data_IF_363682247933
#
_entry.id   IF_363682247933
#
_cell.length_a   1.000
_cell.length_b   1.000
_cell.length_c   1.000
_cell.angle_alpha   90.00
_cell.angle_beta   90.00
_cell.angle_gamma   90.00
#
_symmetry.space_group_name_H-M   'P 1'
#
loop_
_entity.id
_entity.type
_entity.pdbx_description
1 polymer ?
#
# COMPACT_ATOMS: atom_id res chain seq x y z
N UNK A 1 -8.22 -4.43 24.59
CA UNK A 1 -8.00 -3.86 25.54
C UNK A 1 -9.38 -3.13 26.18
N UNK A 2 -9.38 -3.57 27.30
CA UNK A 2 -10.66 -3.35 27.82
C UNK A 2 -10.74 -1.71 27.83
N UNK A 3 -11.90 -1.41 27.51
CA UNK A 3 -11.82 0.30 27.66
C UNK A 3 -12.41 0.83 28.99
N UNK A 4 -11.48 1.27 29.74
CA UNK A 4 -12.44 1.35 31.04
C UNK A 4 -13.33 2.67 31.05
N UNK A 5 -14.44 2.39 31.63
CA UNK A 5 -15.45 3.30 31.59
C UNK A 5 -14.66 5.13 32.73
N UNK A 6 -15.61 6.09 32.25
CA UNK A 6 -14.78 7.01 33.28
C UNK A 6 -15.24 6.89 34.68
N UNK A 7 -15.87 6.22 35.07
CA UNK A 7 -16.12 6.05 36.83
C UNK A 7 -15.14 5.04 36.83
N UNK A 8 -14.65 4.31 36.51
CA UNK A 8 -13.18 3.21 36.73
C UNK A 8 -12.52 4.23 36.34
N UNK A 9 -12.09 5.40 35.68
CA UNK A 9 -10.94 5.83 35.11
C UNK A 9 -10.47 6.88 36.68
N UNK A 10 -11.85 7.43 37.05
CA UNK A 10 -11.74 8.38 38.05
C UNK A 10 -11.92 8.02 39.20
N UNK A 11 -12.06 6.77 39.56
CA UNK A 11 -12.15 6.07 40.75
C UNK A 11 -11.11 4.87 41.31
N UNK A 12 -9.59 5.65 40.22
CA UNK A 12 -8.44 4.92 40.07
C UNK A 12 -7.54 5.75 40.71
N UNK A 13 -6.50 5.22 41.28
CA UNK A 13 -5.07 6.28 42.19
C UNK A 13 -4.33 7.29 40.89
N UNK A 14 -4.70 7.06 39.75
CA UNK A 14 -4.32 7.87 38.91
C UNK A 14 -5.56 9.27 38.49
N UNK A 15 -6.71 9.04 39.05
CA UNK A 15 -7.69 9.79 38.77
C UNK A 15 -7.21 11.50 38.25
N UNK A 16 -5.52 11.74 38.76
CA UNK A 16 -5.31 13.43 39.07
C UNK A 16 -4.97 13.59 37.27
N UNK A 17 -4.37 12.34 36.85
CA UNK A 17 -3.96 12.66 35.62
C UNK A 17 -5.21 12.40 34.64
N UNK A 18 -6.47 11.30 34.51
CA UNK A 18 -7.34 11.45 34.07
C UNK A 18 -8.23 12.68 33.67
N UNK A 19 -7.94 13.33 34.78
CA UNK A 19 -8.88 14.99 35.07
C UNK A 19 -8.01 15.75 34.27
N UNK A 20 -6.74 16.00 34.47
CA UNK A 20 -6.25 16.80 33.59
C UNK A 20 -6.47 16.73 32.41
N UNK A 21 -6.50 15.24 31.61
CA UNK A 21 -6.22 15.05 30.49
C UNK A 21 -8.01 15.61 29.82
N UNK A 22 -8.69 15.52 30.41
CA UNK A 22 -10.47 15.22 30.19
C UNK A 22 -10.38 17.19 29.99
N UNK A 23 -10.40 17.47 30.72
CA UNK A 23 -10.16 18.81 30.74
C UNK A 23 -9.59 19.60 29.67
N UNK A 24 -7.95 19.44 29.47
CA UNK A 24 -7.17 19.98 28.17
C UNK A 24 -8.52 19.60 27.13
N UNK A 25 -9.22 18.20 26.61
CA UNK A 25 -9.79 17.78 25.78
C UNK A 25 -11.27 18.86 25.45
N UNK A 26 -11.57 18.99 26.80
CA UNK A 26 -12.81 20.52 26.60
C UNK A 26 -12.41 21.71 26.64
N UNK A 27 -10.98 22.10 26.62
CA UNK A 27 -10.77 23.32 26.93
C UNK A 27 -10.46 23.56 25.38
N UNK A 28 -10.02 22.38 24.95
CA UNK A 28 -9.74 22.78 23.27
C UNK A 28 -10.81 22.55 22.16
N UNK A 29 -11.55 21.79 22.74
CA UNK A 29 -13.20 21.74 21.90
C UNK A 29 -13.80 23.52 22.33
N UNK A 30 -14.03 24.22 23.46
CA UNK A 30 -14.31 25.13 23.42
C UNK A 30 -13.74 26.67 22.77
N UNK A 31 -12.41 26.12 22.88
CA UNK A 31 -11.32 27.80 22.50
C UNK A 31 -11.60 27.38 20.58
N UNK A 32 -11.80 25.96 20.44
CA UNK A 32 -11.72 25.95 18.50
C UNK A 32 -13.00 26.44 18.30
N UNK A 33 -14.22 27.16 19.04
CA UNK A 33 -15.84 27.58 18.59
C UNK A 33 -16.73 26.88 18.58
N UNK A 34 -16.19 25.74 18.40
CA UNK A 34 -17.36 24.00 17.79
C UNK A 34 -18.14 23.91 18.35
N UNK A 35 -18.64 24.56 19.41
CA UNK A 35 -19.62 24.12 20.67
C UNK A 35 -20.25 25.08 20.91
N UNK A 36 -21.42 25.52 21.13
CA UNK A 36 -22.42 26.43 21.76
C UNK A 36 -23.27 25.78 22.74
N UNK A 37 -23.39 25.75 24.03
CA UNK A 37 -24.31 25.34 24.96
C UNK A 37 -25.77 25.71 24.69
N UNK A 38 -26.99 25.37 24.33
CA UNK A 38 -28.07 25.72 24.14
C UNK A 38 -29.01 24.53 24.65
N UNK A 39 -30.36 24.75 25.66
CA UNK A 39 -31.23 24.23 25.61
C UNK A 39 -31.57 23.57 24.93
N UNK A 40 -32.24 22.35 24.89
CA UNK A 40 -32.69 21.13 23.63
C UNK A 40 -34.25 22.05 23.14
N UNK A 41 -34.77 21.78 21.86
CA UNK A 41 -35.57 22.25 20.84
C UNK A 41 -37.00 21.23 21.36
N UNK A 42 -37.73 21.54 21.59
CA UNK A 42 -39.09 20.22 21.76
C UNK A 42 -38.99 19.90 20.40
N UNK A 43 -39.26 18.56 20.68
CA UNK A 43 -39.08 17.24 19.61
C UNK A 43 -37.87 16.98 19.38
N UNK A 44 -36.56 17.36 19.69
CA UNK A 44 -35.32 17.02 19.66
C UNK A 44 -34.96 15.88 20.33
N UNK A 45 -33.97 14.66 19.91
CA UNK A 45 -33.48 14.15 20.31
C UNK A 45 -31.92 13.91 20.54
N UNK A 46 -31.51 14.18 21.79
CA UNK A 46 -29.98 14.67 21.48
C UNK A 46 -29.05 13.16 21.57
N UNK A 47 -27.97 13.61 20.70
CA UNK A 47 -27.15 12.57 20.67
C UNK A 47 -26.27 12.50 21.74
N UNK A 48 -26.08 10.47 21.84
CA UNK A 48 -25.28 10.41 23.58
C UNK A 48 -24.06 10.89 23.14
N UNK A 49 -22.94 10.75 24.22
CA UNK A 49 -21.16 10.78 23.55
C UNK A 49 -20.72 9.77 24.77
N UNK A 50 -19.56 9.81 24.72
CA UNK A 50 -18.56 8.65 25.51
C UNK A 50 -17.32 9.02 25.42
N UNK A 51 -16.57 9.02 26.47
CA UNK A 51 -14.95 9.22 26.96
C UNK A 51 -13.94 7.79 26.33
N UNK A 52 -13.21 8.41 25.31
CA UNK A 52 -12.10 7.33 25.16
C UNK A 52 -11.05 7.59 25.41
N UNK A 53 -10.31 7.03 26.84
CA UNK A 53 -9.64 7.29 27.71
C UNK A 53 -7.94 6.02 27.37
N UNK A 54 -6.63 6.71 27.00
CA UNK A 54 -5.68 5.88 26.48
C UNK A 54 -4.21 6.19 27.50
N UNK A 55 -3.61 5.42 27.61
CA UNK A 55 -2.24 5.46 27.72
C UNK A 55 -1.30 5.64 27.35
N UNK A 56 -0.59 6.33 27.03
CA UNK A 56 0.47 6.49 26.19
C UNK A 56 1.80 5.70 26.67
N UNK A 57 2.82 4.77 26.24
CA UNK A 57 3.78 4.78 27.07
C UNK A 57 5.42 5.31 26.37
N UNK A 58 6.84 5.77 27.03
CA UNK A 58 7.47 5.70 26.27
C UNK A 58 8.44 4.62 25.97
N UNK A 59 9.08 4.20 25.14
CA UNK A 59 9.82 3.36 24.73
C UNK A 59 10.36 2.42 25.62
N UNK A 60 11.00 3.09 27.03
CA UNK A 60 11.35 2.44 28.25
C UNK A 60 10.26 1.60 28.92
N UNK A 61 9.26 1.47 28.69
CA UNK A 61 7.66 1.62 29.28
C UNK A 61 7.01 2.36 30.27
N UNK A 62 8.06 3.57 30.69
CA UNK A 62 7.20 4.34 31.57
C UNK A 62 6.04 4.81 30.48
N UNK A 63 5.35 5.71 31.53
CA UNK A 63 4.21 6.41 30.78
C UNK A 63 4.58 7.82 30.48
N UNK A 64 4.18 8.11 29.58
CA UNK A 64 4.57 8.86 28.19
C UNK A 64 3.54 10.56 28.84
N UNK A 65 2.02 9.80 28.35
CA UNK A 65 0.67 10.94 29.32
C UNK A 65 -0.19 10.03 29.11
N UNK A 66 -1.57 10.65 29.38
CA UNK A 66 -2.90 10.07 29.41
C UNK A 66 -3.38 11.33 28.54
N UNK A 67 -4.44 10.32 27.88
CA UNK A 67 -5.40 10.90 26.86
C UNK A 67 -6.38 10.33 26.55
N UNK A 68 -7.64 11.90 26.68
CA UNK A 68 -8.79 11.55 27.25
C UNK A 68 -9.39 12.25 25.39
N UNK A 69 -10.34 11.63 25.37
CA UNK A 69 -11.33 12.42 23.75
C UNK A 69 -12.35 12.14 24.32
N UNK A 70 -13.53 13.07 24.04
CA UNK A 70 -15.04 13.23 23.71
C UNK A 70 -15.64 13.13 22.37
N UNK A 71 -16.37 11.77 22.37
CA UNK A 71 -16.99 11.18 21.09
C UNK A 71 -18.15 11.12 21.17
N UNK A 72 -19.01 11.41 20.03
CA UNK A 72 -20.85 11.00 20.14
C UNK A 72 -20.93 9.71 19.38
N UNK A 73 -22.27 9.13 20.31
CA UNK A 73 -23.02 7.61 20.38
C UNK A 73 -23.77 8.07 18.53
N UNK A 74 -23.57 7.45 17.81
CA UNK A 74 -24.25 7.75 16.74
C UNK A 74 -25.76 6.44 16.17
N UNK A 75 -26.04 5.56 17.17
CA UNK A 75 -26.48 4.27 16.75
C UNK A 75 -27.88 5.02 16.55
N UNK A 76 -28.34 5.43 16.12
CA UNK A 76 -29.88 5.73 15.81
C UNK A 76 -30.23 6.67 14.57
N UNK A 77 -29.91 5.90 13.03
CA UNK A 77 -30.54 5.90 11.98
C UNK A 77 -30.98 4.87 11.05
N UNK A 78 -32.26 5.11 10.41
CA UNK A 78 -32.79 4.89 9.38
C UNK A 78 -32.19 4.51 7.80
N UNK A 79 -32.32 3.86 7.30
CA UNK A 79 -31.93 3.00 6.14
C UNK A 79 -32.65 3.69 4.80
N UNK A 80 -32.52 4.70 3.57
CA UNK A 80 -32.64 4.79 2.71
C UNK A 80 -33.05 6.56 2.58
N UNK A 81 -32.52 7.27 3.22
CA UNK A 81 -32.95 8.56 2.83
C UNK A 81 -31.36 9.67 2.55
N UNK A 82 -30.16 8.95 3.28
CA UNK A 82 -29.09 10.01 2.95
C UNK A 82 -27.90 8.72 2.57
N UNK A 83 -28.08 8.74 0.97
CA UNK A 83 -26.87 8.30 -0.04
C UNK A 83 -26.10 8.99 -0.89
N UNK A 84 -25.66 9.64 -0.82
CA UNK A 84 -24.77 10.41 -1.67
C UNK A 84 -23.49 11.00 -0.87
N UNK A 85 -22.76 9.62 -1.82
CA UNK A 85 -21.08 9.77 -2.37
C UNK A 85 -19.73 10.10 -0.50
N UNK A 86 -20.11 9.94 0.37
CA UNK A 86 -18.31 9.62 0.93
C UNK A 86 -17.39 8.84 0.42
N UNK A 87 -16.70 9.53 -0.43
CA UNK A 87 -15.20 9.36 -0.81
C UNK A 87 -13.92 10.60 -0.23
N UNK A 88 -13.49 10.08 1.22
CA UNK A 88 -12.57 11.27 1.71
C UNK A 88 -10.91 11.46 0.05
N UNK A 89 -10.80 12.06 -0.85
CA UNK A 89 -9.72 12.15 -1.42
C UNK A 89 -8.98 11.47 -0.95
N UNK A 90 -8.68 10.41 -0.53
CA UNK A 90 -6.83 10.15 -0.03
C UNK A 90 -5.90 10.52 -1.27
N UNK A 91 -4.89 11.11 -0.85
CA UNK A 91 -3.90 11.40 -2.14
C UNK A 91 -3.02 9.86 -2.40
N UNK A 92 -2.95 9.58 -3.30
CA UNK A 92 -1.96 8.70 -4.00
C UNK A 92 -0.64 8.93 -3.31
N UNK A 93 -0.06 7.95 -2.77
CA UNK A 93 1.69 7.49 -2.27
C UNK A 93 2.15 8.09 -3.50
N UNK A 94 2.19 7.08 -4.91
CA UNK A 94 2.69 7.67 -6.10
C UNK A 94 2.67 9.05 -6.34
N UNK A 95 1.62 10.16 -6.24
CA UNK A 95 1.91 11.63 -5.96
C UNK A 95 3.24 12.05 -5.28
N UNK A 96 3.27 11.69 -3.96
CA UNK A 96 4.16 11.87 -2.51
C UNK A 96 5.24 11.65 -3.58
N UNK A 97 5.43 10.46 -4.12
CA UNK A 97 6.88 9.95 -4.70
C UNK A 97 7.21 11.00 -5.20
N UNK A 98 6.67 11.17 -6.64
CA UNK A 98 6.77 11.77 -7.93
C UNK A 98 7.38 13.39 -7.41
N UNK A 99 6.75 14.10 -6.68
CA UNK A 99 7.21 14.92 -6.25
C UNK A 99 8.33 15.15 -5.09
N UNK A 100 8.49 14.24 -4.24
CA UNK A 100 9.55 14.01 -3.92
C UNK A 100 10.89 13.67 -4.67
N UNK A 101 11.03 12.95 -5.60
CA UNK A 101 11.70 13.14 -6.79
C UNK A 101 12.03 14.06 -7.12
N UNK A 102 11.33 14.77 -7.59
CA UNK A 102 10.97 16.19 -8.18
C UNK A 102 11.87 17.14 -7.63
N UNK A 103 11.43 17.39 -6.09
CA UNK A 103 12.29 18.06 -5.06
C UNK A 103 13.89 17.45 -5.20
N UNK A 104 14.31 16.12 -5.25
CA UNK A 104 15.41 15.67 -5.73
C UNK A 104 16.20 16.23 -7.02
N UNK A 105 15.28 16.07 -8.12
CA UNK A 105 16.12 16.50 -8.98
C UNK A 105 15.90 18.17 -9.22
N UNK A 106 15.18 19.10 -8.61
CA UNK A 106 15.19 20.33 -9.02
C UNK A 106 16.07 21.40 -7.67
N UNK A 107 16.55 20.12 -6.79
CA UNK A 107 17.24 20.57 -5.26
C UNK A 107 16.67 21.54 -4.46
N UNK A 108 15.13 20.94 -4.66
CA UNK A 108 14.28 21.89 -3.64
C UNK A 108 14.56 21.67 -2.32
N UNK A 109 14.11 22.06 -0.86
CA UNK A 109 13.73 22.10 -0.12
C UNK A 109 12.31 21.07 0.50
N UNK A 110 11.95 20.39 0.68
CA UNK A 110 10.51 19.58 1.34
C UNK A 110 10.50 20.13 2.78
N UNK A 111 9.64 21.03 3.13
CA UNK A 111 8.46 21.20 4.42
C UNK A 111 7.50 20.73 4.78
N UNK A 112 7.49 19.45 5.50
CA UNK A 112 6.79 18.30 5.92
C UNK A 112 6.02 19.21 7.31
N UNK A 113 4.70 19.74 7.08
CA UNK A 113 3.76 19.83 8.44
C UNK A 113 2.49 19.26 8.84
N UNK A 114 2.84 17.98 9.76
CA UNK A 114 2.00 16.92 10.26
C UNK A 114 0.72 18.15 10.86
N UNK A 115 -0.10 18.73 10.63
CA UNK A 115 -1.18 19.04 11.39
C UNK A 115 -2.08 18.05 11.94
N UNK A 116 -2.04 18.33 13.38
CA UNK A 116 -2.75 17.19 14.55
C UNK A 116 -3.86 17.98 14.06
N UNK A 117 -5.21 17.17 14.01
CA UNK A 117 -6.34 17.37 13.80
C UNK A 117 -7.07 17.84 12.43
N UNK A 118 -6.38 17.69 11.46
CA UNK A 118 -6.42 17.89 9.79
C UNK A 118 -7.92 16.85 9.38
N UNK A 119 -8.24 15.51 10.26
CA UNK A 119 -9.21 14.98 10.23
C UNK A 119 -10.88 15.83 10.55
N UNK A 120 -10.84 17.10 11.53
CA UNK A 120 -12.06 17.68 12.13
C UNK A 120 -12.02 18.80 11.47
N UNK A 121 -11.55 18.62 9.56
CA UNK A 121 -12.41 20.12 9.19
C UNK A 121 -12.91 18.93 7.86
N UNK A 122 -13.27 18.22 7.65
CA UNK A 122 -14.03 17.50 6.51
C UNK A 122 -15.64 17.42 7.22
N UNK A 123 -16.78 17.70 5.81
CA UNK A 123 -18.20 17.50 6.28
C UNK A 123 -17.96 16.76 5.68
N UNK A 124 -18.46 15.53 6.02
CA UNK A 124 -18.75 14.38 5.22
C UNK A 124 -20.32 14.26 5.79
N UNK A 125 -20.98 13.99 4.94
CA UNK A 125 -22.49 14.29 5.20
C UNK A 125 -23.08 12.30 5.38
N UNK A 126 -22.36 11.31 5.53
CA UNK A 126 -22.94 10.01 5.70
C UNK A 126 -22.10 8.61 6.29
N UNK A 127 -22.33 8.34 7.01
CA UNK A 127 -21.04 7.14 7.78
C UNK A 127 -21.35 6.07 7.07
N UNK A 128 -19.54 5.79 6.90
CA UNK A 128 -19.43 4.29 6.21
C UNK A 128 -18.92 3.59 8.01
N UNK A 129 -19.41 2.09 7.92
CA UNK A 129 -19.19 1.33 8.78
C UNK A 129 -17.74 0.24 8.57
N UNK A 130 -16.64 0.42 9.78
CA UNK A 130 -15.64 -1.13 9.84
C UNK A 130 -15.46 -1.28 11.46
N UNK A 131 -15.36 -2.85 11.00
CA UNK A 131 -14.78 -3.18 12.54
C UNK A 131 -13.58 -3.01 12.50
N UNK A 132 -12.86 -3.18 13.53
CA UNK A 132 -11.37 -3.68 13.85
C UNK A 132 -11.84 -5.10 14.98
N UNK A 133 -10.42 -6.33 14.67
CA UNK A 133 -10.61 -7.65 15.46
C UNK A 133 -9.65 -6.98 17.27
N UNK A 134 -10.84 -7.54 18.02
CA UNK A 134 -10.20 -7.84 19.37
C UNK A 134 -10.36 -9.30 20.11
N UNK A 135 -9.60 -10.40 20.00
CA UNK A 135 -8.87 -11.78 20.37
C UNK A 135 -8.00 -12.47 19.81
N UNK A 136 -6.98 -12.19 20.63
CA UNK A 136 -5.71 -12.75 20.62
C UNK A 136 -5.53 -12.96 22.63
N UNK A 137 -6.41 -13.47 23.15
CA UNK A 137 -6.00 -13.81 24.27
C UNK A 137 -6.99 -15.54 24.55
N UNK A 138 -5.57 -16.57 24.40
CA UNK A 138 -6.49 -17.92 24.76
C UNK A 138 -5.91 -17.81 25.92
N UNK A 139 -7.30 -17.93 26.57
CA UNK A 139 -6.98 -18.58 27.90
C UNK A 139 -6.18 -19.31 28.51
N UNK A 140 -4.87 -18.79 29.64
CA UNK A 140 -3.94 -19.84 29.42
C UNK A 140 -2.64 -19.78 29.17
N UNK A 141 -2.53 -18.87 28.05
CA UNK A 141 -1.20 -18.20 27.49
C UNK A 141 -0.87 -17.17 27.72
N UNK A 142 -1.10 -15.96 28.40
CA UNK A 142 -0.94 -14.84 28.64
C UNK A 142 0.16 -14.47 28.66
N UNK A 143 0.99 -15.27 29.33
CA UNK A 143 2.51 -14.90 29.69
C UNK A 143 3.73 -15.26 28.42
N UNK A 144 2.71 -15.74 27.07
CA UNK A 144 4.07 -15.59 26.16
C UNK A 144 3.55 -14.54 24.90
N UNK A 145 5.02 -13.83 25.65
CA UNK A 145 5.29 -12.95 23.93
C UNK A 145 5.97 -14.20 23.20
N UNK A 146 6.12 -13.93 21.80
CA UNK A 146 7.31 -14.20 20.78
C UNK A 146 8.27 -13.66 21.63
N UNK A 147 9.66 -14.63 21.59
CA UNK A 147 10.96 -14.96 21.44
C UNK A 147 11.13 -14.71 20.41
N UNK A 148 11.97 -13.72 19.76
CA UNK A 148 12.64 -13.06 18.63
C UNK A 148 13.86 -13.79 18.78
N UNK A 149 13.80 -15.38 18.31
CA UNK A 149 14.96 -16.24 17.71
C UNK A 149 15.89 -15.35 16.71
N UNK A 150 17.39 -15.34 17.24
CA UNK A 150 18.29 -15.32 16.66
C UNK A 150 18.03 -16.53 15.38
N UNK A 151 17.63 -15.60 14.37
CA UNK A 151 17.20 -16.49 13.08
C UNK A 151 18.35 -16.17 11.93
N UNK A 152 18.95 -17.05 10.95
CA UNK A 152 19.95 -16.69 10.13
C UNK A 152 18.92 -15.62 9.05
N UNK A 153 19.36 -14.22 8.69
CA UNK A 153 18.70 -13.23 7.68
C UNK A 153 18.62 -13.84 7.12
N UNK A 154 17.08 -13.72 5.98
CA UNK A 154 16.68 -14.05 4.86
C UNK A 154 17.50 -12.98 3.60
N UNK A 155 18.74 -13.12 2.77
CA UNK A 155 18.83 -12.39 1.98
C UNK A 155 17.73 -11.93 0.70
N UNK A 156 16.51 -12.45 0.76
CA UNK A 156 15.48 -12.55 -0.19
C UNK A 156 13.85 -12.64 0.12
N UNK A 157 13.30 -12.15 -0.62
CA UNK A 157 11.94 -11.75 0.08
C UNK A 157 11.36 -13.40 -0.06
N UNK A 158 11.44 -13.15 -1.26
CA UNK A 158 10.74 -15.27 -1.95
C UNK A 158 11.60 -16.81 -1.55
N UNK A 159 11.34 -17.72 -0.86
CA UNK A 159 12.16 -18.85 -0.76
C UNK A 159 11.64 -19.26 -2.55
N UNK A 160 12.74 -19.78 -3.20
CA UNK A 160 12.33 -20.66 -4.65
C UNK A 160 12.08 -21.82 -4.29
N UNK A 161 12.34 -22.38 -3.31
CA UNK A 161 11.93 -23.80 -3.14
C UNK A 161 10.56 -23.78 -2.52
N UNK A 162 10.42 -22.44 -2.04
CA UNK A 162 8.68 -22.57 -1.39
C UNK A 162 7.67 -22.92 -1.92
N UNK A 163 6.61 -24.04 -2.53
CA UNK A 163 5.18 -23.82 -3.04
C UNK A 163 4.47 -23.27 -2.10
N UNK A 164 3.54 -22.39 -2.64
CA UNK A 164 2.37 -21.91 -1.97
C UNK A 164 1.56 -22.91 -2.42
N UNK A 165 0.37 -22.99 -2.02
CA UNK A 165 -0.76 -23.90 -2.41
C UNK A 165 -1.89 -23.56 -1.63
N UNK A 166 -3.16 -23.63 -1.82
CA UNK A 166 -4.40 -23.00 -1.49
C UNK A 166 -4.33 -24.20 0.13
N UNK A 167 -4.24 -23.68 0.79
CA UNK A 167 -5.08 -24.83 2.21
C UNK A 167 -6.01 -25.91 2.41
N UNK A 168 -6.06 -26.87 2.19
CA UNK A 168 -7.25 -27.83 2.87
C UNK A 168 -7.55 -28.16 4.17
N UNK A 169 -6.60 -28.05 4.68
CA UNK A 169 -6.84 -28.20 6.03
C UNK A 169 -7.20 -27.31 6.89
N UNK A 170 -7.18 -27.16 8.65
CA UNK A 170 -7.53 -26.48 9.46
C UNK A 170 -6.41 -25.30 9.18
N UNK A 171 -6.82 -23.80 9.58
CA UNK A 171 -6.06 -22.42 9.28
C UNK A 171 -5.50 -22.62 10.71
N UNK A 172 -4.33 -21.70 10.46
CA UNK A 172 -2.80 -21.46 11.13
C UNK A 172 -3.01 -20.07 11.65
N UNK A 173 -3.45 -19.63 12.59
CA UNK A 173 -3.47 -17.94 12.98
C UNK A 173 -4.04 -16.91 12.25
N UNK A 174 -4.95 -17.40 11.47
CA UNK A 174 -5.99 -16.48 10.37
C UNK A 174 -5.24 -15.33 10.44
N UNK A 175 -6.04 -15.00 11.89
CA UNK A 175 -6.44 -13.32 12.27
C UNK A 175 -5.03 -12.42 12.35
N UNK A 176 -4.06 -13.28 13.29
CA UNK A 176 -2.55 -12.62 12.96
C UNK A 176 -2.02 -12.53 11.93
N UNK A 177 -2.08 -13.74 11.20
CA UNK A 177 -1.71 -13.43 9.55
C UNK A 177 -2.33 -12.58 8.83
N UNK A 178 -3.22 -12.12 8.78
CA UNK A 178 -4.22 -10.76 8.14
C UNK A 178 -3.40 -9.89 8.46
N UNK A 179 -3.39 -9.41 10.12
CA UNK A 179 -3.03 -8.47 10.66
C UNK A 179 -1.29 -7.90 9.91
N UNK A 180 -0.87 -9.21 10.20
CA UNK A 180 0.65 -8.74 9.73
C UNK A 180 0.61 -8.66 8.03
N UNK A 181 0.05 -9.38 7.47
CA UNK A 181 -0.25 -9.18 6.00
C UNK A 181 -0.82 -7.59 5.66
N UNK A 182 -1.55 -7.19 5.82
CA UNK A 182 -1.88 -5.93 6.17
C UNK A 182 -0.55 -4.56 6.71
N UNK A 183 -0.35 -4.75 7.50
CA UNK A 183 0.78 -4.16 7.60
C UNK A 183 1.93 -4.33 6.87
N UNK A 184 2.39 -5.43 5.83
CA UNK A 184 3.33 -5.61 5.22
C UNK A 184 3.06 -4.84 3.79
N UNK A 185 1.49 -4.71 3.41
CA UNK A 185 1.08 -4.11 2.64
C UNK A 185 0.87 -2.46 2.61
N UNK A 186 0.99 -2.03 3.26
CA UNK A 186 1.67 -0.30 4.22
C UNK A 186 3.39 -0.23 3.76
N UNK A 187 4.03 -1.05 3.89
CA UNK A 187 5.33 -1.19 3.62
C UNK A 187 5.57 -1.13 2.29
N UNK A 188 5.02 -2.32 1.88
CA UNK A 188 4.79 -2.61 -0.16
C UNK A 188 4.45 -1.26 -0.46
N UNK A 189 3.58 -0.76 -0.08
CA UNK A 189 2.96 0.53 -1.00
C UNK A 189 3.58 1.67 -1.19
N UNK A 190 4.06 2.11 0.14
CA UNK A 190 4.92 3.14 0.11
C UNK A 190 6.40 2.94 -0.09
N UNK A 191 7.12 2.31 0.31
CA UNK A 191 8.79 1.93 0.61
C UNK A 191 9.51 1.27 0.18
N UNK A 192 8.57 -0.34 0.31
CA UNK A 192 9.32 -1.43 -0.27
C UNK A 192 8.94 -2.28 -1.36
N UNK A 193 8.92 -1.80 -2.92
CA UNK A 193 9.33 -2.09 -4.03
C UNK A 193 9.40 -3.71 -3.87
N UNK A 194 10.27 -3.70 -3.13
CA UNK A 194 11.14 -5.29 -3.09
C UNK A 194 10.06 -6.47 -3.00
N UNK A 195 9.57 -6.20 -1.84
CA UNK A 195 8.41 -6.96 -1.52
C UNK A 195 7.13 -7.63 -2.03
N UNK A 196 6.66 -6.72 -3.14
CA UNK A 196 5.28 -6.62 -3.75
C UNK A 196 5.02 -7.71 -3.98
N UNK A 197 5.77 -8.19 -5.22
CA UNK A 197 5.22 -9.65 -5.33
C UNK A 197 4.84 -10.97 -4.05
N UNK A 198 5.92 -10.69 -3.03
CA UNK A 198 5.95 -11.82 -2.12
C UNK A 198 4.55 -11.67 -1.19
N UNK A 199 4.89 -9.92 -0.73
CA UNK A 199 3.16 -10.27 -0.53
C UNK A 199 2.28 -10.46 -1.34
N UNK A 200 2.01 -9.72 -2.03
CA UNK A 200 0.88 -10.38 -3.34
C UNK A 200 0.64 -11.61 -3.00
N UNK A 201 1.64 -12.23 -3.06
CA UNK A 201 1.24 -13.84 -3.05
C UNK A 201 0.99 -14.42 -1.98
N UNK A 202 1.80 -13.93 -1.08
CA UNK A 202 1.08 -14.38 0.73
C UNK A 202 -0.24 -13.88 0.80
N UNK A 203 -0.79 -12.55 0.55
CA UNK A 203 -1.87 -11.77 0.92
C UNK A 203 -3.22 -13.04 0.32
N UNK A 204 -2.86 -13.94 -0.56
CA UNK A 204 -4.11 -14.66 -1.30
C UNK A 204 -4.52 -15.81 -0.20
N UNK A 205 -3.98 -16.01 0.78
CA UNK A 205 -3.98 -17.00 1.84
C UNK A 205 -4.50 -16.19 3.04
N UNK A 206 -4.99 -15.18 3.10
CA UNK A 206 -5.17 -14.21 4.34
C UNK A 206 -6.91 -15.15 5.14
N UNK A 207 -7.67 -15.83 4.15
CA UNK A 207 -8.57 -16.19 4.80
C UNK A 207 -8.52 -17.84 5.18
N UNK A 208 -7.30 -18.43 4.63
CA UNK A 208 -6.89 -19.45 5.03
C UNK A 208 -5.58 -20.09 5.46
N UNK A 209 -4.80 -19.84 6.06
CA UNK A 209 -3.41 -19.63 5.67
C UNK A 209 -2.71 -21.40 6.70
N UNK A 210 -1.79 -21.38 6.31
CA UNK A 210 -1.27 -22.98 6.41
C UNK A 210 0.40 -22.79 7.35
N UNK A 211 1.15 -23.62 7.58
CA UNK A 211 2.20 -23.68 8.37
C UNK A 211 3.68 -22.86 7.08
N UNK A 212 3.24 -23.69 5.93
CA UNK A 212 3.91 -22.97 4.40
C UNK A 212 3.71 -21.58 4.33
N UNK A 213 2.50 -21.11 4.57
CA UNK A 213 2.16 -19.66 4.40
C UNK A 213 2.63 -18.94 5.17
N UNK A 214 2.80 -19.55 6.66
CA UNK A 214 3.96 -18.73 7.71
C UNK A 214 5.36 -18.94 7.70
N UNK A 215 5.65 -20.10 6.85
CA UNK A 215 6.89 -19.67 6.28
C UNK A 215 7.64 -18.95 5.63
N UNK A 216 6.59 -18.52 4.65
CA UNK A 216 6.64 -17.83 3.84
C UNK A 216 6.48 -15.90 4.07
N UNK A 217 5.83 -15.83 5.19
CA UNK A 217 5.64 -14.75 5.70
C UNK A 217 6.61 -14.55 6.76
N UNK A 218 7.35 -15.58 7.67
CA UNK A 218 8.47 -15.03 8.01
C UNK A 218 9.37 -14.63 7.98
N UNK A 219 9.70 -15.11 6.25
CA UNK A 219 11.02 -14.87 5.50
C UNK A 219 10.82 -13.61 4.97
N UNK A 220 10.19 -12.90 4.97
CA UNK A 220 9.80 -11.63 4.32
C UNK A 220 10.03 -10.81 5.90
N UNK A 221 9.53 -10.92 6.47
CA UNK A 221 10.08 -10.27 7.71
C UNK A 221 11.37 -10.21 8.43
N UNK A 222 11.75 -11.35 8.27
CA UNK A 222 13.52 -11.82 8.25
C UNK A 222 14.18 -11.04 6.62
N UNK A 223 13.59 -10.41 5.71
CA UNK A 223 14.64 -10.11 4.93
C UNK A 223 14.06 -8.52 5.27
N UNK A 224 12.77 -7.91 5.41
CA UNK A 224 12.94 -6.78 6.12
C UNK A 224 14.01 -6.38 7.09
N UNK A 225 14.36 -7.26 8.24
CA UNK A 225 15.09 -7.23 9.55
C UNK A 225 16.66 -6.87 8.80
N UNK A 226 17.08 -7.92 8.08
CA UNK A 226 18.21 -7.80 7.14
C UNK A 226 17.86 -6.15 6.64
N UNK A 227 17.19 -5.80 5.53
CA UNK A 227 17.31 -4.80 5.15
C UNK A 227 16.32 -3.66 5.62
N UNK A 228 17.00 -3.65 6.82
CA UNK A 228 16.00 -2.34 8.15
C UNK A 228 16.67 -1.08 7.63
N UNK A 229 18.27 -0.84 7.08
CA UNK A 229 18.60 0.20 6.50
C UNK A 229 18.38 0.68 5.12
N UNK A 230 17.49 0.70 4.51
CA UNK A 230 16.61 0.09 2.85
C UNK A 230 16.05 1.32 2.75
N UNK A 231 16.27 2.56 2.22
CA UNK A 231 15.71 3.39 1.65
C UNK A 231 15.70 4.20 0.12
N UNK A 232 14.45 4.38 -0.35
CA UNK A 232 14.08 4.88 -1.95
C UNK A 232 15.33 5.79 -1.64
N UNK A 233 16.19 6.26 -2.55
CA UNK A 233 16.92 6.97 -2.77
C UNK A 233 16.58 7.71 -3.94
N UNK A 234 16.55 9.07 -4.00
CA UNK A 234 16.16 9.48 -5.46
C UNK A 234 17.23 10.50 -5.52
N UNK A 235 17.82 10.86 -6.67
CA UNK A 235 19.04 11.78 -6.99
C UNK A 235 18.96 12.51 -8.43
N UNK A 236 19.55 13.31 -8.55
CA UNK A 236 19.40 14.65 -10.22
C UNK A 236 19.40 14.02 -11.24
N UNK A 237 19.31 12.33 -11.11
CA UNK A 237 19.75 11.59 -12.31
C UNK A 237 19.20 10.23 -12.57
N UNK A 238 18.79 9.32 -13.17
CA UNK A 238 17.66 10.39 -14.85
C UNK A 238 16.74 11.35 -14.57
N UNK A 239 16.57 12.47 -15.15
CA UNK A 239 15.31 13.35 -14.74
C UNK A 239 14.53 12.67 -16.34
N UNK A 240 14.47 11.48 -16.09
CA UNK A 240 13.42 11.09 -17.19
C UNK A 240 12.40 10.44 -16.46
N UNK A 241 10.84 10.29 -16.84
CA UNK A 241 10.14 9.67 -16.20
C UNK A 241 10.18 7.71 -17.44
N UNK A 242 10.97 6.89 -16.81
CA UNK A 242 10.56 5.39 -17.59
C UNK A 242 9.82 4.45 -16.40
N UNK A 243 9.34 3.44 -17.73
CA UNK A 243 8.45 2.36 -17.33
C UNK A 243 9.58 0.85 -17.41
N UNK A 244 8.67 0.77 -16.35
CA UNK A 244 9.37 -1.21 -16.87
C UNK A 244 7.96 -2.24 -16.62
N UNK A 245 7.94 -3.24 -17.37
CA UNK A 245 6.76 -3.69 -17.65
C UNK A 245 7.35 -5.72 -17.69
N UNK A 246 6.66 -6.36 -16.29
CA UNK A 246 6.85 -7.79 -16.74
C UNK A 246 5.62 -8.53 -16.41
N UNK A 247 5.63 -9.72 -16.73
CA UNK A 247 4.22 -11.22 -16.58
C UNK A 247 5.19 -12.32 -16.86
N UNK A 248 4.92 -12.85 -14.96
CA UNK A 248 5.32 -14.29 -15.32
C UNK A 248 3.63 -15.21 -15.72
N UNK A 249 4.23 -15.48 -16.59
CA UNK A 249 3.11 -16.98 -17.27
C UNK A 249 3.04 -18.17 -16.17
N UNK A 250 2.01 -18.36 -15.29
CA UNK A 250 1.66 -19.66 -15.07
C UNK A 250 1.74 -20.69 -15.81
N UNK A 251 2.36 -21.78 -15.89
CA UNK A 251 2.09 -23.48 -17.30
C UNK A 251 1.10 -24.41 -16.11
N UNK A 252 1.20 -24.10 -14.93
CA UNK A 252 0.94 -25.17 -13.87
C UNK A 252 -0.39 -25.22 -13.06
N UNK A 253 -0.64 -26.37 -12.84
CA UNK A 253 -2.32 -26.97 -12.96
C UNK A 253 -3.47 -26.58 -11.96
N UNK A 254 -2.31 -25.99 -10.42
CA UNK A 254 -3.00 -25.32 -9.75
C UNK A 254 -3.32 -23.82 -9.55
N UNK A 255 -2.76 -23.11 -10.08
CA UNK A 255 -2.93 -21.31 -10.73
C UNK A 255 -2.92 -21.17 -11.68
N UNK A 256 -4.61 -20.50 -12.14
CA UNK A 256 -5.05 -20.76 -13.79
C UNK A 256 -4.34 -19.23 -14.45
N UNK A 257 -3.76 -18.00 -13.23
CA UNK A 257 -3.42 -16.37 -14.14
C UNK A 257 -2.30 -16.45 -13.20
N UNK A 258 -1.67 -16.02 -14.88
CA UNK A 258 -0.11 -15.39 -14.65
C UNK A 258 0.02 -13.87 -13.48
N UNK A 259 1.00 -13.13 -13.17
CA UNK A 259 0.98 -12.35 -12.47
C UNK A 259 2.20 -11.19 -12.98
N UNK A 260 1.15 -10.12 -13.52
CA UNK A 260 1.68 -8.70 -13.91
C UNK A 260 2.63 -7.97 -12.98
N UNK A 261 3.69 -7.12 -13.48
CA UNK A 261 4.08 -6.08 -12.66
C UNK A 261 4.29 -5.25 -13.45
N UNK A 262 4.51 -3.92 -12.95
CA UNK A 262 5.55 -2.64 -13.51
C UNK A 262 5.85 -2.17 -12.14
N UNK A 263 6.88 -1.30 -12.76
CA UNK A 263 7.43 -0.46 -12.03
C UNK A 263 7.78 1.36 -12.88
N UNK A 264 8.09 2.24 -12.10
CA UNK A 264 8.33 3.29 -12.83
C UNK A 264 9.11 4.26 -11.85
N UNK A 265 10.43 4.59 -12.52
CA UNK A 265 11.45 5.66 -12.25
C UNK A 265 11.38 6.99 -12.29
N UNK A 266 12.14 7.78 -12.04
CA UNK A 266 12.64 9.05 -12.20
C UNK A 266 13.63 9.38 -10.76
N UNK A 267 14.67 10.17 -11.21
CA UNK A 267 15.74 10.32 -10.34
C UNK A 267 16.42 9.22 -9.72
N UNK A 268 16.40 7.90 -10.85
CA UNK A 268 16.78 6.95 -10.29
C UNK A 268 16.60 6.43 -9.12
N UNK A 269 15.10 6.81 -8.55
CA UNK A 269 14.38 5.71 -7.83
C UNK A 269 12.94 5.20 -8.08
N UNK A 270 12.37 4.46 -7.71
CA UNK A 270 10.57 3.79 -8.11
C UNK A 270 10.05 5.21 -7.41
N UNK A 271 8.94 5.67 -8.39
CA UNK A 271 8.24 6.05 -8.02
C UNK A 271 6.22 5.78 -7.33
N UNK A 272 6.14 4.59 -8.63
CA UNK A 272 5.60 3.57 -9.17
C UNK A 272 5.23 2.64 -9.42
N UNK A 273 4.78 1.25 -8.60
CA UNK A 273 5.10 -0.08 -9.07
C UNK A 273 3.71 -0.96 -8.28
N UNK A 274 3.51 -2.22 -9.01
CA UNK A 274 2.59 -3.15 -8.62
C UNK A 274 2.94 -4.06 -9.41
N UNK A 275 2.15 -5.30 -8.23
CA UNK A 275 2.62 -6.28 -8.16
C UNK A 275 0.67 -7.24 -8.30
N UNK A 276 0.45 -7.72 -9.02
CA UNK A 276 -0.79 -7.93 -9.04
C UNK A 276 -1.32 -9.26 -9.81
N UNK A 277 -2.06 -10.29 -9.62
CA UNK A 277 -2.68 -11.69 -10.41
C UNK A 277 -3.14 -10.87 -11.64
N UNK A 278 -3.33 -11.33 -12.61
CA UNK A 278 -4.31 -10.92 -13.78
C UNK A 278 -5.43 -11.38 -13.79
N UNK A 279 -6.51 -10.58 -14.27
CA UNK A 279 -7.86 -10.94 -13.58
C UNK A 279 -8.38 -11.80 -15.45
N UNK A 280 -7.46 -11.77 -16.24
CA UNK A 280 -8.22 -12.92 -17.02
C UNK A 280 -6.67 -13.83 -17.17
N UNK A 281 -7.12 -14.99 -17.81
CA UNK A 281 -6.63 -16.12 -17.98
C UNK A 281 -6.05 -15.94 -19.39
N UNK A 282 -4.20 -16.11 -19.21
CA UNK A 282 -3.36 -15.43 -20.76
C UNK A 282 -3.40 -16.89 -21.15
N UNK A 283 -3.71 -17.02 -22.44
CA UNK A 283 -3.66 -18.24 -23.22
C UNK A 283 -1.98 -18.59 -23.95
N UNK A 284 -0.76 -17.94 -23.49
CA UNK A 284 0.52 -17.79 -24.03
C UNK A 284 1.39 -16.66 -23.20
N UNK A 285 2.37 -16.99 -22.59
CA UNK A 285 3.25 -15.88 -22.53
C UNK A 285 3.17 -14.47 -23.06
N UNK A 286 3.18 -14.77 -24.38
CA UNK A 286 3.56 -13.53 -25.10
C UNK A 286 1.71 -11.85 -24.98
N UNK A 287 0.84 -13.25 -24.36
CA UNK A 287 -0.64 -12.58 -24.32
C UNK A 287 -0.45 -11.95 -22.62
N UNK A 288 0.04 -12.77 -21.71
CA UNK A 288 0.54 -12.21 -20.73
C UNK A 288 1.24 -11.14 -20.17
N UNK A 289 2.15 -11.14 -20.78
CA UNK A 289 3.17 -9.72 -21.19
C UNK A 289 2.55 -8.70 -21.69
N UNK A 290 1.08 -8.79 -22.50
CA UNK A 290 0.68 -7.87 -22.84
C UNK A 290 -0.24 -7.10 -22.44
N UNK A 291 -0.68 -8.49 -21.34
CA UNK A 291 -1.49 -7.81 -20.51
C UNK A 291 -0.93 -6.76 -19.08
N UNK A 292 0.27 -7.27 -19.42
CA UNK A 292 1.09 -6.40 -18.01
C UNK A 292 1.65 -5.45 -18.69
N UNK A 293 1.92 -5.00 -20.00
CA UNK A 293 1.99 -4.08 -20.67
C UNK A 293 0.96 -2.57 -20.80
N UNK A 294 -0.08 -3.57 -21.06
CA UNK A 294 -0.91 -2.44 -21.06
C UNK A 294 -2.22 -1.86 -19.43
N UNK A 295 -1.38 -2.97 -18.90
CA UNK A 295 -1.43 -2.27 -17.53
C UNK A 295 -0.49 -0.84 -16.80
N UNK A 296 0.84 -1.22 -17.60
CA UNK A 296 1.80 -0.02 -17.46
C UNK A 296 0.95 0.86 -18.30
N UNK A 297 1.09 0.83 -19.62
CA UNK A 297 0.27 1.77 -19.70
C UNK A 297 -0.62 2.50 -19.46
N UNK A 298 -1.37 1.96 -18.92
CA UNK A 298 -2.39 3.16 -17.97
C UNK A 298 -2.00 3.94 -16.84
N UNK A 299 -1.22 3.36 -16.22
CA UNK A 299 -0.19 4.11 -15.26
C UNK A 299 0.62 5.23 -15.82
N UNK A 300 1.30 5.13 -17.01
CA UNK A 300 2.09 5.65 -17.73
C UNK A 300 1.21 7.33 -18.18
N UNK A 301 -0.32 6.92 -18.97
CA UNK A 301 -1.01 7.78 -18.96
C UNK A 301 -1.40 8.56 -17.75
N UNK A 302 -1.94 8.23 -16.69
CA UNK A 302 -1.88 8.51 -15.30
C UNK A 302 -0.69 9.65 -14.90
N UNK A 303 0.56 9.05 -15.01
CA UNK A 303 1.81 9.47 -14.95
C UNK A 303 1.78 10.62 -15.48
N UNK A 304 2.28 11.05 -17.19
CA UNK A 304 2.58 11.81 -17.36
C UNK A 304 1.25 13.11 -17.38
N UNK A 305 -0.06 12.43 -17.21
CA UNK A 305 -0.98 13.85 -17.01
C UNK A 305 -0.53 14.16 -15.65
N UNK A 306 -0.01 13.66 -15.01
CA UNK A 306 0.02 14.21 -13.38
C UNK A 306 1.48 15.53 -13.89
N UNK A 307 2.24 14.61 -13.97
CA UNK A 307 3.89 15.51 -14.26
C UNK A 307 3.31 17.37 -15.38
N UNK A 308 2.61 17.07 -16.34
CA UNK A 308 1.61 18.28 -17.07
C UNK A 308 1.01 18.98 -16.40
N UNK A 309 0.37 18.63 -14.72
CA UNK A 309 0.22 19.53 -14.44
C UNK A 309 1.17 20.14 -13.29
N UNK A 310 1.89 19.40 -13.26
CA UNK A 310 3.52 19.93 -11.98
C UNK A 310 3.96 21.47 -13.28
N UNK A 311 3.52 22.48 -12.14
CA UNK A 311 4.34 23.90 -13.05
C UNK A 311 6.04 23.70 -13.34
N UNK A 312 6.96 23.14 -12.66
CA UNK A 312 8.04 23.00 -12.91
C UNK A 312 8.69 22.45 -13.67
N UNK A 313 7.65 21.25 -14.26
CA UNK A 313 8.09 20.38 -15.00
C UNK A 313 8.50 20.71 -16.52
N UNK A 314 9.62 20.17 -17.21
CA UNK A 314 9.79 20.74 -18.19
C UNK A 314 8.38 20.11 -19.18
N UNK A 315 8.34 21.00 -20.20
CA UNK A 315 7.19 20.92 -21.01
C UNK A 315 7.01 20.92 -22.55
N UNK A 316 6.57 20.20 -23.75
CA UNK A 316 5.89 19.68 -23.74
C UNK A 316 6.42 18.02 -22.81
N UNK A 317 5.79 17.11 -22.04
CA UNK A 317 6.22 15.72 -21.26
C UNK A 317 6.73 15.06 -22.39
N UNK A 318 7.79 14.56 -22.66
CA UNK A 318 7.80 13.58 -23.44
C UNK A 318 7.17 12.50 -23.17
N UNK A 319 7.18 11.38 -24.49
CA UNK A 319 6.34 10.11 -24.39
C UNK A 319 7.41 9.08 -23.09
N UNK A 320 6.71 8.49 -23.03
CA UNK A 320 7.31 7.61 -21.44
C UNK A 320 7.43 6.39 -22.16
N UNK A 321 8.84 6.11 -21.76
CA UNK A 321 9.42 4.66 -22.54
C UNK A 321 8.92 3.55 -21.41
N UNK A 322 8.34 2.47 -22.18
CA UNK A 322 8.22 1.30 -21.39
C UNK A 322 8.85 0.33 -22.13
N UNK A 323 9.68 -0.22 -21.22
CA UNK A 323 10.59 -1.39 -21.16
C UNK A 323 9.74 -2.56 -21.26
N UNK A 324 9.88 -2.96 -22.03
CA UNK A 324 9.53 -4.72 -21.75
C UNK A 324 10.14 -5.73 -22.51
N UNK A 325 10.25 -7.02 -22.25
CA UNK A 325 11.06 -8.38 -22.16
C UNK A 325 10.57 -8.90 -23.36
N UNK A 326 9.54 -8.80 -24.03
CA UNK A 326 9.12 -9.79 -24.67
C UNK A 326 8.32 -9.09 -25.73
N UNK A 327 9.92 -9.27 -27.51
CA UNK A 327 10.17 -8.52 -28.65
C UNK A 327 8.24 -9.18 -28.93
N UNK A 328 7.91 -10.12 -28.89
CA UNK A 328 6.59 -10.94 -29.22
C UNK A 328 5.29 -9.63 -28.83
N UNK A 329 5.52 -9.53 -27.43
CA UNK A 329 4.19 -7.99 -27.05
C UNK A 329 4.37 -7.04 -27.72
N UNK A 330 5.86 -6.15 -27.92
CA UNK A 330 5.94 -5.51 -28.49
C UNK A 330 5.69 -5.03 -29.57
N UNK A 331 5.80 -6.50 -30.77
CA UNK A 331 5.46 -6.79 -31.87
C UNK A 331 4.21 -6.16 -32.07
N UNK A 332 3.31 -6.82 -31.38
CA UNK A 332 2.34 -6.99 -31.18
C UNK A 332 1.24 -5.44 -30.93
N UNK A 333 2.09 -4.36 -29.98
CA UNK A 333 2.14 -3.23 -29.58
C UNK A 333 1.92 -2.67 -30.54
N UNK A 334 3.30 -2.60 -31.67
CA UNK A 334 3.16 -1.88 -32.91
C UNK A 334 2.51 -2.15 -34.20
N UNK A 335 1.71 -3.25 -34.00
CA UNK A 335 0.89 -3.90 -35.01
C UNK A 335 -0.23 -2.87 -35.34
N UNK A 336 -0.14 -2.69 -36.68
CA UNK A 336 -1.01 -1.89 -37.53
C UNK A 336 -2.66 -2.66 -37.43
N UNK A 337 -2.85 -3.99 -36.97
CA UNK A 337 -4.35 -4.68 -37.26
C UNK A 337 -3.92 -5.70 -35.82
N UNK A 338 -5.01 -5.99 -35.24
CA UNK A 338 -5.22 -6.76 -34.49
C UNK A 338 -6.03 -8.77 -35.08
N UNK A 339 -5.01 -9.03 -35.25
CA UNK A 339 -5.30 -10.34 -36.04
C UNK A 339 -5.89 -11.36 -35.09
N UNK A 340 -6.20 -11.52 -33.77
CA UNK A 340 -6.76 -12.59 -32.79
C UNK A 340 -8.07 -12.52 -32.82
N UNK A 341 -8.19 -13.51 -32.13
CA UNK A 341 -9.61 -13.92 -31.99
C UNK A 341 -10.04 -13.30 -30.45
N UNK A 342 -9.05 -13.12 -29.36
CA UNK A 342 -10.03 -12.76 -28.09
C UNK A 342 -10.06 -11.56 -28.03
N UNK A 343 -11.26 -10.98 -27.92
CA UNK A 343 -12.06 -9.95 -27.30
C UNK A 343 -11.38 -8.60 -26.51
N UNK A 344 -11.02 -9.58 -25.28
CA UNK A 344 -10.31 -8.96 -24.66
C UNK A 344 -9.11 -8.12 -24.70
N UNK A 345 -8.20 -9.00 -25.53
CA UNK A 345 -6.92 -8.96 -25.91
C UNK A 345 -7.13 -7.33 -26.76
N UNK A 346 -8.03 -7.94 -27.70
CA UNK A 346 -8.55 -6.55 -28.74
C UNK A 346 -8.72 -5.80 -28.21
N UNK A 347 -9.29 -5.24 -27.08
CA UNK A 347 -9.46 -4.14 -26.56
C UNK A 347 -8.36 -3.24 -25.64
N UNK A 348 -7.11 -4.01 -25.43
CA UNK A 348 -6.21 -3.88 -24.29
C UNK A 348 -4.94 -3.28 -25.48
N UNK A 349 -5.07 -4.01 -26.76
CA UNK A 349 -4.53 -3.63 -27.92
C UNK A 349 -4.75 -2.41 -28.38
N UNK A 350 -5.92 -1.89 -28.80
CA UNK A 350 -6.75 -0.98 -29.13
C UNK A 350 -6.19 0.44 -28.16
N UNK A 351 -6.25 0.35 -27.31
CA UNK A 351 -5.43 1.30 -26.12
C UNK A 351 -4.48 1.47 -25.69
N UNK A 352 -3.39 0.19 -25.91
CA UNK A 352 -2.15 0.52 -26.30
C UNK A 352 -1.79 1.37 -27.53
N UNK A 353 -1.81 0.72 -28.36
CA UNK A 353 -1.86 1.88 -29.78
C UNK A 353 -2.85 3.03 -29.71
N UNK A 354 -3.50 3.59 -29.02
CA UNK A 354 -4.00 5.06 -28.61
C UNK A 354 -2.66 5.34 -28.53
N UNK A 355 -2.29 4.59 -26.89
CA UNK A 355 -1.40 5.44 -26.47
C UNK A 355 -0.05 5.68 -26.88
N UNK A 356 0.11 4.68 -27.69
CA UNK A 356 1.63 5.21 -28.67
C UNK A 356 1.01 6.20 -29.84
N UNK A 357 -0.30 6.33 -30.58
CA UNK A 357 -0.10 7.06 -31.53
C UNK A 357 -0.82 8.35 -31.05
N UNK A 358 -0.86 8.92 -29.51
CA UNK A 358 -1.15 9.70 -29.35
C UNK A 358 0.48 10.71 -28.45
N UNK A 359 1.27 9.67 -28.66
CA UNK A 359 2.42 10.20 -28.22
C UNK A 359 2.71 9.98 -26.60
N UNK A 360 2.24 9.25 -26.07
CA UNK A 360 1.88 9.21 -24.26
C UNK A 360 3.08 7.94 -23.70
N UNK A 361 2.91 7.37 -24.61
CA UNK A 361 3.90 6.29 -24.49
C UNK A 361 5.15 6.23 -25.33
N UNK A 362 6.31 5.50 -25.44
CA UNK A 362 7.14 4.43 -26.53
C UNK A 362 7.34 3.05 -25.75
N UNK A 363 7.55 2.10 -26.48
CA UNK A 363 8.02 0.66 -26.18
C UNK A 363 9.04 0.74 -26.64
N UNK A 364 10.29 -0.54 -25.81
CA UNK A 364 11.60 -0.42 -25.71
C UNK A 364 11.67 -1.67 -25.80
N UNK A 365 12.60 -2.35 -25.83
CA UNK A 365 13.09 -3.82 -25.29
C UNK A 365 14.06 -3.76 -24.85
N UNK A 366 13.99 -4.79 -23.56
CA UNK A 366 15.32 -4.64 -22.82
C UNK A 366 14.90 -6.06 -21.99
N UNK A 367 16.36 -6.74 -21.91
CA UNK A 367 17.25 -8.40 -21.16
C UNK A 367 16.37 -8.20 -19.91
N UNK A 368 15.77 -9.37 -20.12
CA UNK A 368 14.97 -10.14 -18.62
C UNK A 368 15.76 -9.56 -17.56
N UNK A 369 17.13 -9.61 -17.52
CA UNK A 369 17.77 -9.86 -16.56
C UNK A 369 18.07 -8.33 -16.04
N UNK A 370 17.84 -7.26 -17.16
CA UNK A 370 17.85 -5.91 -16.28
C UNK A 370 16.52 -5.15 -16.58
N UNK A 371 15.75 -5.92 -16.61
CA UNK A 371 14.08 -5.15 -16.66
C UNK A 371 13.70 -5.51 -14.85
N UNK A 372 13.51 -4.00 -14.17
CA UNK A 372 13.04 -4.00 -13.14
C UNK A 372 11.57 -3.97 -12.52
N UNK A 373 11.18 -5.01 -13.26
CA UNK A 373 9.49 -5.55 -13.28
C UNK A 373 9.68 -6.80 -12.80
N UNK A 374 10.99 -7.34 -12.84
CA UNK A 374 11.12 -8.86 -12.95
C UNK A 374 10.84 -9.54 -11.38
N UNK A 375 11.46 -8.30 -10.23
CA UNK A 375 11.16 -8.98 -8.81
C UNK A 375 10.09 -8.77 -8.18
N UNK A 376 9.06 -8.37 -9.68
CA UNK A 376 7.20 -7.80 -9.19
C UNK A 376 6.43 -9.18 -9.69
N UNK A 377 7.19 -10.31 -10.43
CA UNK A 377 6.09 -10.97 -10.75
C UNK A 377 6.73 -12.37 -10.64
N UNK A 378 8.23 -12.54 -9.67
CA UNK A 378 8.06 -13.86 -10.02
C UNK A 378 9.90 -13.92 -8.80
N UNK A 379 9.98 -14.87 -7.68
CA UNK A 379 10.99 -15.20 -6.92
C UNK A 379 12.59 -14.88 -8.08
N UNK A 380 13.41 -14.54 -7.57
CA UNK A 380 14.58 -14.80 -8.03
C UNK A 380 16.13 -14.26 -7.21
N UNK A 381 16.76 -14.80 -8.01
CA UNK A 381 18.38 -15.05 -7.23
C UNK A 381 18.44 -13.99 -6.41
N UNK A 382 19.28 -14.14 -5.32
CA UNK A 382 20.05 -13.17 -4.41
C UNK A 382 20.82 -12.26 -5.19
N UNK A 383 21.80 -12.31 -6.05
CA UNK A 383 21.70 -11.24 -6.90
C UNK A 383 21.27 -10.83 -7.52
N UNK A 384 20.47 -11.04 -8.23
CA UNK A 384 19.29 -10.40 -9.37
C UNK A 384 18.46 -9.28 -7.87
N UNK A 385 18.22 -10.12 -6.95
CA UNK A 385 17.38 -9.04 -5.79
C UNK A 385 18.25 -8.05 -5.67
N UNK A 386 19.28 -8.31 -5.37
CA UNK A 386 20.55 -7.07 -4.94
C UNK A 386 20.57 -6.21 -5.87
N UNK A 387 21.24 -6.33 -7.18
CA UNK A 387 21.20 -5.64 -8.26
C UNK A 387 19.77 -4.98 -8.69
N UNK A 388 18.80 -5.29 -8.56
CA UNK A 388 17.51 -4.64 -9.20
C UNK A 388 17.11 -4.35 -8.29
N UNK A 389 16.62 -4.27 -6.72
CA UNK A 389 16.36 -3.52 -6.04
C UNK A 389 17.06 -1.92 -6.11
N UNK A 390 18.53 -1.85 -6.01
CA UNK A 390 19.61 -0.79 -6.36
C UNK A 390 18.88 -0.44 -7.08
N UNK A 391 18.62 -0.55 -8.59
CA UNK A 391 18.19 -0.76 -10.18
C UNK A 391 16.77 0.73 -9.67
N UNK A 392 16.00 0.24 -8.74
CA UNK A 392 15.08 0.52 -8.29
C UNK A 392 15.17 1.66 -6.99
N UNK A 393 16.24 2.19 -6.98
CA UNK A 393 16.53 3.30 -6.13
C UNK A 393 16.75 2.90 -4.87
N UNK A 394 16.16 1.51 -4.54
CA UNK A 394 16.32 0.64 -2.58
C UNK A 394 17.70 0.74 -2.72
N UNK A 395 18.19 1.30 -1.90
CA UNK A 395 19.51 1.33 -1.27
C UNK A 395 19.60 1.42 0.07
N UNK A 396 21.06 0.59 0.94
CA UNK A 396 21.32 1.11 2.50
C UNK A 396 21.39 2.78 2.79
N UNK A 397 20.89 3.20 3.85
CA UNK A 397 21.32 4.37 3.92
C UNK A 397 22.47 4.45 4.67
N UNK A 398 23.55 5.55 4.27
CA UNK A 398 25.14 5.44 4.02
C UNK A 398 25.47 6.15 5.38
#
# INVERSE_FOLDING_TARGET
>A
MNQRTINEALSSPEAPFWKEAINSEIESIMQNHTWELMDLPPGSTPLGCKWILKRKYKADGSIDKYKARLVAKGFKRKEGLDFFDTYSPVTRITSIRVLIAIAALYDLEIHQMDVKTAFLNGELDEEIYMEQPEGFVVPGQEKKKFKAYDSPPAKTPVDLNLHLAKNKGESEGQIEYSRIIGSLMYIMNCTRPDIAYAVNKLSRFTSNPSKNHWKGLIRVLRYLKYTSNYGLHYTRYPAVLEGYSDANWISDSKDTKSTSGYVFTIGGGAVSWKSSKQTCIARSTMESEFIALDKAGEEAEWLRNFLEDIPCWTKPVPAIMIHCDSQSAIGRAQSGMYNGKSRHIRRRHNTIRQLISSGIISIDYIKSKENLADPLTKGLSRDQVYCLSRGMGLKPDN
#
